data_IF_228421447805
#
_entry.id   IF_228421447805
#
_cell.length_a   1.000
_cell.length_b   1.000
_cell.length_c   1.000
_cell.angle_alpha   90.00
_cell.angle_beta   90.00
_cell.angle_gamma   90.00
#
_symmetry.space_group_name_H-M   'P 1'
#
loop_
_entity.id
_entity.type
_entity.pdbx_description
1 polymer ?
#
# COMPACT_ATOMS: atom_id res chain seq x y z
N UNK A 1 2.91 0.78 -0.89
CA UNK A 1 3.54 -0.01 0.43
C UNK A 1 3.38 1.61 1.61
N UNK A 2 2.93 1.33 2.86
CA UNK A 2 3.22 2.37 4.00
C UNK A 2 4.45 2.17 3.97
N UNK A 3 5.25 3.50 4.32
CA UNK A 3 6.21 3.28 4.98
C UNK A 3 6.48 3.39 6.56
N UNK A 4 5.68 2.39 6.52
CA UNK A 4 6.03 1.76 8.32
C UNK A 4 6.78 0.52 8.95
N UNK A 5 7.23 0.09 9.66
CA UNK A 5 7.74 -1.19 10.32
C UNK A 5 7.22 -2.36 9.64
N UNK A 6 5.70 -1.96 9.94
CA UNK A 6 4.81 -3.20 10.01
C UNK A 6 4.52 -3.91 8.75
N UNK A 7 4.78 -2.68 7.25
CA UNK A 7 4.45 -2.98 6.08
C UNK A 7 5.97 -3.81 5.91
N UNK A 8 7.25 -3.12 6.29
CA UNK A 8 8.32 -3.58 6.22
C UNK A 8 8.73 -5.12 6.52
N UNK A 9 8.26 -5.83 7.54
CA UNK A 9 8.17 -6.75 8.16
C UNK A 9 7.55 -7.78 7.21
N UNK A 10 5.92 -7.44 6.73
CA UNK A 10 4.89 -8.33 6.27
C UNK A 10 5.46 -8.41 4.65
N UNK A 11 6.14 -7.08 3.81
CA UNK A 11 6.61 -7.62 2.60
C UNK A 11 7.75 -8.47 2.46
N UNK A 12 8.78 -7.98 3.66
CA UNK A 12 9.84 -8.24 3.18
C UNK A 12 9.80 -10.00 3.46
N UNK A 13 9.71 -10.15 5.06
CA UNK A 13 9.60 -11.56 5.72
C UNK A 13 8.04 -12.42 5.00
N UNK A 14 7.15 -11.81 4.49
CA UNK A 14 6.11 -12.84 3.82
C UNK A 14 6.55 -13.03 2.43
N UNK A 15 7.13 -12.17 1.48
CA UNK A 15 7.05 -12.32 0.40
C UNK A 15 8.75 -12.87 -0.01
N UNK A 16 9.70 -12.63 0.16
CA UNK A 16 10.65 -12.89 0.15
C UNK A 16 11.30 -14.02 0.77
N UNK A 17 11.11 -14.11 2.14
CA UNK A 17 11.42 -15.48 2.90
C UNK A 17 10.31 -16.50 2.92
N UNK A 18 8.96 -16.60 3.19
CA UNK A 18 8.06 -17.40 3.65
C UNK A 18 7.46 -17.67 1.37
N UNK A 19 7.08 -16.96 1.04
CA UNK A 19 6.72 -17.40 0.00
C UNK A 19 7.57 -17.18 -1.41
N UNK A 20 8.64 -16.97 -1.15
CA UNK A 20 9.97 -16.94 -2.02
C UNK A 20 9.43 -16.67 -3.53
N UNK A 21 8.17 -15.66 -3.40
CA UNK A 21 7.80 -15.45 -4.99
C UNK A 21 8.77 -14.21 -5.51
N UNK A 22 9.58 -12.74 -5.35
CA UNK A 22 10.79 -12.48 -5.41
C UNK A 22 11.77 -12.13 -5.04
N UNK A 23 12.67 -12.38 -5.92
CA UNK A 23 13.98 -12.07 -5.91
C UNK A 23 14.40 -11.01 -4.46
N UNK A 24 15.67 -11.49 -3.63
CA UNK A 24 16.05 -10.62 -2.74
C UNK A 24 16.57 -9.69 -2.76
N UNK A 25 16.36 -8.53 -2.43
CA UNK A 25 16.59 -7.22 -2.18
C UNK A 25 15.88 -6.15 -3.17
N UNK A 26 14.53 -6.62 -3.56
CA UNK A 26 13.53 -5.71 -4.40
C UNK A 26 12.96 -4.88 -4.13
N UNK A 27 12.80 -4.92 -2.74
CA UNK A 27 11.95 -3.65 -1.76
C UNK A 27 12.81 -3.22 -0.99
N UNK A 28 13.35 -1.60 -1.60
CA UNK A 28 13.68 -0.70 -0.80
C UNK A 28 12.57 0.31 -0.34
N UNK A 29 12.73 0.26 1.05
CA UNK A 29 12.24 0.32 2.12
C UNK A 29 11.91 1.68 1.62
N UNK A 30 12.96 2.68 1.40
CA UNK A 30 13.06 3.94 1.48
C UNK A 30 12.21 4.55 0.22
N UNK A 31 11.90 4.20 -0.73
CA UNK A 31 11.04 4.39 -2.12
C UNK A 31 9.42 4.20 -1.63
N UNK A 32 9.44 3.19 -0.50
CA UNK A 32 7.75 3.71 -0.21
C UNK A 32 7.22 5.09 0.44
N UNK A 33 5.60 5.38 -0.13
CA UNK A 33 5.23 6.66 0.06
C UNK A 33 4.31 6.48 1.37
N UNK A 34 4.00 7.41 1.99
CA UNK A 34 2.96 7.11 3.13
C UNK A 34 1.78 7.65 2.86
N UNK A 35 0.31 7.30 3.17
CA UNK A 35 -0.47 8.06 2.76
C UNK A 35 -0.77 9.46 2.46
N UNK A 36 -0.48 9.87 3.76
CA UNK A 36 -0.29 11.56 4.03
C UNK A 36 0.40 11.73 3.09
N UNK A 37 1.68 11.72 2.68
CA UNK A 37 2.63 12.11 1.49
C UNK A 37 1.63 12.23 0.19
N UNK A 38 1.24 11.02 -0.18
CA UNK A 38 0.40 11.03 -1.44
C UNK A 38 -1.05 12.02 -1.18
N UNK A 39 -1.27 11.81 0.02
CA UNK A 39 -2.74 12.88 -0.13
C UNK A 39 -2.53 14.13 -0.21
N UNK A 40 -1.15 14.77 0.48
CA UNK A 40 -0.58 16.19 -0.12
C UNK A 40 -0.63 16.33 -1.40
N UNK A 41 0.16 15.13 -2.13
CA UNK A 41 0.20 15.59 -3.45
C UNK A 41 -0.96 15.80 -4.18
N UNK A 42 -1.82 14.55 -3.93
CA UNK A 42 -3.33 14.78 -4.52
C UNK A 42 -4.01 16.41 -4.41
N UNK A 43 -3.94 16.63 -3.33
CA UNK A 43 -4.40 17.96 -3.31
C UNK A 43 -3.49 19.34 -3.60
N UNK A 44 -2.10 18.78 -3.86
CA UNK A 44 -1.18 19.92 -4.59
C UNK A 44 -1.46 19.78 -6.36
N UNK A 45 -2.05 18.21 -6.83
CA UNK A 45 -2.76 18.70 -7.71
C UNK A 45 -3.83 18.67 -8.37
N UNK A 46 -4.71 19.57 -7.35
CA UNK A 46 -5.84 19.61 -7.73
C UNK A 46 -6.78 18.17 -7.48
N UNK A 47 -6.56 17.32 -6.93
CA UNK A 47 -7.24 16.21 -6.81
C UNK A 47 -8.28 16.19 -5.33
N UNK A 48 -9.12 15.59 -4.77
CA UNK A 48 -9.52 15.56 -3.65
C UNK A 48 -9.22 13.77 -3.37
N UNK A 49 -8.89 13.19 -2.23
CA UNK A 49 -8.98 12.04 -1.60
C UNK A 49 -10.22 11.74 -1.18
N UNK A 50 -11.29 10.77 -2.03
CA UNK A 50 -12.17 10.18 -1.37
C UNK A 50 -12.48 9.31 -0.68
N UNK A 51 -11.47 8.00 -0.69
CA UNK A 51 -11.36 7.14 -0.03
C UNK A 51 -9.63 6.39 0.08
N UNK A 52 -9.82 5.80 1.05
CA UNK A 52 -8.21 4.78 1.55
C UNK A 52 -8.85 3.51 1.73
N UNK A 53 -8.20 2.78 1.40
CA UNK A 53 -8.43 0.95 1.66
C UNK A 53 -6.62 0.12 1.33
N UNK A 54 -7.01 -0.41 2.48
CA UNK A 54 -5.94 -1.59 2.09
C UNK A 54 -6.37 -2.80 1.34
N UNK A 55 -5.14 -3.91 1.18
CA UNK A 55 -5.61 -5.06 0.38
C UNK A 55 -4.90 -5.94 0.93
N UNK A 56 -5.43 -6.96 1.95
CA UNK A 56 -4.93 -8.26 1.85
C UNK A 56 -4.74 -9.43 1.05
N UNK A 57 -3.78 -10.52 1.56
CA UNK A 57 -3.89 -11.73 0.81
C UNK A 57 -4.29 -12.63 1.86
N UNK A 58 -4.64 -13.82 0.93
CA UNK A 58 -5.45 -14.86 2.25
C UNK A 58 -4.79 -16.25 1.59
N UNK A 59 -3.36 -16.65 1.95
CA UNK A 59 -2.40 -17.54 1.13
C UNK A 59 -2.98 -19.03 1.36
N UNK A 60 -4.16 -19.13 1.93
CA UNK A 60 -5.08 -20.48 2.22
C UNK A 60 -5.92 -20.62 1.13
N UNK A 61 -6.98 -19.64 0.94
CA UNK A 61 -8.23 -19.38 -0.32
C UNK A 61 -7.32 -18.51 -1.51
N UNK A 62 -6.01 -18.51 -1.49
CA UNK A 62 -5.36 -17.42 -2.45
C UNK A 62 -5.97 -16.49 -2.89
N UNK A 63 -7.07 -15.62 -2.14
CA UNK A 63 -7.88 -14.30 -2.48
C UNK A 63 -7.39 -13.11 -2.15
N UNK A 64 -7.72 -12.44 -2.71
CA UNK A 64 -7.11 -10.90 -2.65
C UNK A 64 -8.43 -9.95 -1.67
N UNK A 65 -8.62 -9.37 -0.74
CA UNK A 65 -9.89 -8.60 -0.35
C UNK A 65 -9.29 -7.42 -0.15
N UNK A 66 -10.16 -6.45 -0.50
CA UNK A 66 -10.25 -5.09 -0.14
C UNK A 66 -10.88 -4.90 1.29
N UNK A 67 -10.12 -4.35 2.45
CA UNK A 67 -10.20 -3.63 3.60
C UNK A 67 -10.11 -2.79 4.43
N UNK A 68 -10.59 -2.41 5.58
CA UNK A 68 -9.91 -0.84 6.09
C UNK A 68 -8.69 -0.65 6.97
N UNK A 69 -8.07 -2.10 6.45
CA UNK A 69 -6.25 -2.22 7.45
C UNK A 69 -5.34 -1.34 6.01
N UNK A 70 -4.94 -0.39 6.16
CA UNK A 70 -4.15 -0.11 5.52
C UNK A 70 -2.64 0.06 5.96
N UNK A 71 -2.25 -0.31 7.13
CA UNK A 71 -0.91 -0.94 7.99
C UNK A 71 -0.13 -1.63 6.99
N UNK A 72 0.08 -2.05 6.30
CA UNK A 72 0.90 -2.54 5.38
C UNK A 72 0.85 -2.07 3.98
N UNK A 73 -0.08 -1.88 3.20
CA UNK A 73 -0.17 -1.29 1.89
C UNK A 73 -1.56 -0.47 2.18
N UNK A 74 -1.97 0.25 1.07
CA UNK A 74 -3.06 1.09 0.65
C UNK A 74 -3.04 1.49 -0.62
N UNK A 75 -4.49 1.48 -1.27
CA UNK A 75 -5.12 2.03 -2.38
C UNK A 75 -5.52 3.34 -1.96
N UNK A 76 -5.42 4.30 -2.85
CA UNK A 76 -5.86 5.76 -2.96
C UNK A 76 -7.27 6.06 -4.07
N UNK A 77 -8.27 6.45 -3.98
CA UNK A 77 -9.04 6.62 -4.96
C UNK A 77 -9.02 8.53 -4.89
N UNK A 78 -8.70 9.28 -5.79
CA UNK A 78 -8.81 10.40 -5.78
C UNK A 78 -9.86 11.48 -6.87
N UNK A 79 -10.60 11.79 -6.53
CA UNK A 79 -11.54 12.71 -7.78
C UNK A 79 -10.75 14.15 -8.17
N UNK A 80 -10.94 14.55 -9.40
CA UNK A 80 -11.05 15.99 -9.47
C UNK A 80 -12.43 16.66 -9.27
N UNK A 81 -12.40 17.56 -8.32
CA UNK A 81 -13.56 18.15 -8.58
C UNK A 81 -14.37 18.94 -10.13
N UNK A 82 -14.94 18.99 -10.25
CA UNK A 82 -15.73 19.73 -11.57
C UNK A 82 -16.37 20.22 -11.03
N UNK A 83 -16.38 21.97 -10.80
CA UNK A 83 -17.70 22.45 -10.87
C UNK A 83 -18.20 22.52 -12.37
#
# INVERSE_FOLDING_TARGET
>A
LNRNPKSFLFAIVGAEYVLNLLPKGTHEYAKFIKPFELSGWAREAGLLTTDLTGMSYNPFSKHYKLGSDIDVNYLMATQKEIE
#
